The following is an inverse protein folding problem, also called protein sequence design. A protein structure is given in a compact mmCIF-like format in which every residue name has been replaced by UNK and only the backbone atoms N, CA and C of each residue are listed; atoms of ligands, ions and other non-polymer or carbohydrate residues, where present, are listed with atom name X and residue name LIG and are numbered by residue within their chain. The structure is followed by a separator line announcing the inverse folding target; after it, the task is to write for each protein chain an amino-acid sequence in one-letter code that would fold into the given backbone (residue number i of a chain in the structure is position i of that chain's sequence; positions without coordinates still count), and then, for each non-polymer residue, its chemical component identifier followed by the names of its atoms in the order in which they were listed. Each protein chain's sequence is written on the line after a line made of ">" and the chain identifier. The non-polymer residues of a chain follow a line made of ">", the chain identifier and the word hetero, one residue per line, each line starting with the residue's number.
data_IF_897755538548
#
_entry.id   IF_897755538548
#
_cell.length_a   1.000
_cell.length_b   1.000
_cell.length_c   1.000
_cell.angle_alpha   90.00
_cell.angle_beta   90.00
_cell.angle_gamma   90.00
#
_symmetry.space_group_name_H-M   'P 1'
#
loop_
_entity.id
_entity.type
_entity.pdbx_description
1 polymer ?
#
# COMPACT_ATOMS: atom_id res chain seq x y z
N UNK A 1 -2.00 13.12 17.48
CA UNK A 1 -3.28 13.79 17.42
C UNK A 1 -3.91 13.38 18.93
N UNK A 2 -3.97 12.37 19.46
CA UNK A 2 -3.91 12.70 21.31
C UNK A 2 -3.32 13.70 22.00
N UNK A 3 -2.75 14.74 21.41
CA UNK A 3 -2.00 15.81 22.02
C UNK A 3 -3.23 17.16 21.94
N UNK A 4 -2.70 17.78 22.99
CA UNK A 4 -3.70 19.12 22.94
C UNK A 4 -3.16 19.52 21.39
N UNK A 5 -2.80 19.08 21.13
CA UNK A 5 -2.05 20.14 19.59
C UNK A 5 -3.43 19.90 18.35
N UNK A 6 -3.95 21.31 18.00
CA UNK A 6 -4.39 21.20 16.53
C UNK A 6 -3.85 20.48 15.13
N UNK A 7 -4.22 19.36 14.78
CA UNK A 7 -4.06 18.67 13.56
C UNK A 7 -5.06 19.01 12.88
N UNK A 8 -4.43 19.20 11.44
CA UNK A 8 -5.42 19.38 9.92
C UNK A 8 -4.83 17.95 8.92
N UNK A 9 -6.02 17.32 8.73
CA UNK A 9 -5.56 16.26 8.27
C UNK A 9 -5.85 16.06 6.44
N UNK A 10 -5.44 16.35 5.76
CA UNK A 10 -5.71 16.87 4.13
C UNK A 10 -6.22 15.30 3.24
N UNK A 11 -6.86 15.13 2.77
CA UNK A 11 -7.31 14.13 1.02
C UNK A 11 -7.74 15.04 0.48
N UNK A 12 -7.20 13.96 -0.74
CA UNK A 12 -7.61 14.67 -1.81
C UNK A 12 -8.94 14.46 -2.62
N UNK A 13 -9.45 12.69 -2.33
CA UNK A 13 -10.35 12.51 -2.34
C UNK A 13 -11.40 13.07 -1.40
N UNK A 14 -12.96 13.13 -2.03
CA UNK A 14 -14.06 13.10 -1.15
C UNK A 14 -13.78 11.58 -0.15
N UNK A 15 -14.46 12.10 0.89
CA UNK A 15 -14.74 10.58 1.96
C UNK A 15 -16.33 9.90 1.55
N UNK A 16 -16.45 8.86 2.01
CA UNK A 16 -15.63 7.68 1.77
C UNK A 16 -14.69 7.56 0.18
N UNK A 17 -13.58 6.64 -0.10
CA UNK A 17 -12.82 7.24 -1.15
C UNK A 17 -12.91 5.54 -1.39
N UNK A 18 -13.13 5.40 -2.76
CA UNK A 18 -12.59 3.99 -3.41
C UNK A 18 -11.27 3.83 -3.66
N UNK A 19 -10.72 2.77 -3.60
CA UNK A 19 -8.89 2.79 -3.88
C UNK A 19 -8.96 1.38 -3.82
N UNK A 20 -8.44 1.43 -5.35
CA UNK A 20 -7.80 -0.02 -5.69
C UNK A 20 -6.83 -0.62 -5.25
N UNK A 21 -7.32 -1.72 -4.41
CA UNK A 21 -6.53 -2.37 -3.42
C UNK A 21 -7.42 -3.74 -2.85
N UNK A 22 -6.61 -4.93 -2.89
CA UNK A 22 -7.11 -6.54 -2.14
C UNK A 22 -7.39 -6.16 -1.19
N UNK A 23 -7.60 -5.51 0.02
CA UNK A 23 -8.08 -5.11 1.59
C UNK A 23 -7.49 -6.55 2.04
N UNK A 24 -6.77 -6.67 1.67
CA UNK A 24 -6.27 -8.11 2.60
C UNK A 24 -4.90 -7.24 4.01
N UNK A 25 -5.39 -7.23 4.90
CA UNK A 25 -4.86 -7.24 6.08
C UNK A 25 -4.01 -8.16 7.16
N UNK A 26 -3.03 -8.30 6.87
CA UNK A 26 -1.92 -9.55 7.47
C UNK A 26 -1.86 -9.60 8.91
N UNK A 27 -0.95 -10.16 9.33
CA UNK A 27 -0.87 -9.77 11.34
C UNK A 27 0.15 -8.90 11.71
N UNK A 28 0.61 -8.37 10.79
CA UNK A 28 1.23 -6.89 11.31
C UNK A 28 0.41 -6.02 10.83
N UNK A 29 -0.74 -5.86 10.62
CA UNK A 29 -1.53 -4.99 10.15
C UNK A 29 -2.51 -4.82 11.11
N UNK A 30 -2.60 -6.08 11.39
CA UNK A 30 -3.78 -6.52 12.45
C UNK A 30 -3.44 -6.10 13.70
N UNK A 31 -2.33 -6.15 14.34
CA UNK A 31 -1.20 -5.81 15.25
C UNK A 31 -1.37 -4.72 15.72
N UNK A 32 -1.15 -3.81 14.14
CA UNK A 32 -1.15 -2.17 14.47
C UNK A 32 -2.42 -1.40 14.71
N UNK A 33 -3.33 -2.16 14.35
CA UNK A 33 -4.96 -1.78 15.08
C UNK A 33 -5.08 -2.70 16.05
N UNK A 34 -5.16 -3.78 16.80
CA UNK A 34 -5.18 -4.02 18.17
C UNK A 34 -5.23 -2.63 19.33
N UNK A 35 -4.54 -1.47 19.39
CA UNK A 35 -4.60 -0.54 20.27
C UNK A 35 -6.16 0.38 20.03
N UNK A 36 -6.76 0.21 18.94
CA UNK A 36 -8.15 0.52 18.23
C UNK A 36 -9.04 -0.15 18.30
N UNK A 37 -9.00 -1.43 19.01
CA UNK A 37 -9.91 -2.34 18.76
C UNK A 37 -10.11 -2.95 17.66
N UNK A 38 -10.50 -4.45 17.83
CA UNK A 38 -10.97 -5.21 16.82
C UNK A 38 -12.03 -4.60 15.48
N UNK A 39 -11.53 -5.13 14.10
CA UNK A 39 -12.28 -4.69 12.66
C UNK A 39 -13.52 -5.32 13.40
N UNK A 40 -14.15 -4.42 12.72
CA UNK A 40 -15.88 -5.06 12.64
C UNK A 40 -16.00 -5.87 11.96
N UNK A 41 -17.39 -6.95 12.39
CA UNK A 41 -17.82 -7.96 11.32
C UNK A 41 -18.42 -7.68 9.91
N UNK A 42 -18.69 -6.24 10.16
CA UNK A 42 -19.63 -5.76 8.53
C UNK A 42 -18.32 -5.25 8.06
N UNK A 43 -17.08 -5.43 8.37
CA UNK A 43 -16.33 -4.59 7.09
C UNK A 43 -15.67 -5.70 6.57
N UNK A 44 -15.96 -7.29 7.21
CA UNK A 44 -15.06 -8.51 6.81
C UNK A 44 -15.77 -9.22 5.56
N UNK A 45 -15.22 -9.48 4.69
CA UNK A 45 -15.74 -10.19 3.48
C UNK A 45 -15.48 -11.50 3.41
N UNK A 46 -16.53 -12.26 2.72
CA UNK A 46 -16.35 -13.77 2.50
C UNK A 46 -15.40 -14.25 1.42
N UNK A 47 -14.76 -15.00 1.61
CA UNK A 47 -14.32 -15.65 2.74
C UNK A 47 -13.17 -14.86 3.63
N UNK A 48 -13.69 -14.95 4.87
CA UNK A 48 -13.13 -13.57 5.83
C UNK A 48 -11.63 -14.51 6.24
N UNK A 49 -10.93 -14.84 5.77
CA UNK A 49 -9.75 -15.44 5.66
C UNK A 49 -9.22 -16.18 4.40
N UNK A 50 -7.84 -15.26 3.48
CA UNK A 50 -7.49 -15.54 2.38
C UNK A 50 -6.31 -15.95 2.72
N UNK A 51 -6.09 -17.13 2.29
CA UNK A 51 -4.28 -17.81 2.75
C UNK A 51 -3.71 -17.37 1.13
N UNK A 52 -2.17 -17.03 1.43
CA UNK A 52 -1.55 -17.04 0.40
C UNK A 52 -0.68 -18.25 -0.31
N UNK A 53 -1.17 -18.62 -1.96
CA UNK A 53 -0.83 -19.52 -2.44
C UNK A 53 0.29 -18.81 -3.50
N UNK A 54 1.10 -19.18 -4.13
CA UNK A 54 2.11 -19.94 -5.48
C UNK A 54 1.79 -20.74 -6.42
N UNK A 55 1.14 -19.93 -8.02
CA UNK A 55 0.49 -20.96 -8.20
C UNK A 55 1.15 -20.72 -9.97
N UNK A 56 1.99 -21.55 -10.18
CA UNK A 56 2.49 -21.97 -11.67
C UNK A 56 1.50 -22.92 -12.89
N UNK A 57 0.73 -21.60 -13.43
CA UNK A 57 -0.01 -22.32 -14.19
C UNK A 57 0.29 -22.93 -15.64
N UNK A 58 1.45 -23.06 -16.11
CA UNK A 58 2.11 -23.98 -16.94
C UNK A 58 2.82 -25.12 -16.54
N UNK A 59 2.55 -25.26 -15.24
CA UNK A 59 3.22 -26.67 -14.76
C UNK A 59 1.95 -27.06 -13.27
N UNK A 60 0.80 -26.43 -13.48
CA UNK A 60 -0.20 -26.90 -12.12
C UNK A 60 0.17 -27.32 -11.29
N UNK A 61 1.47 -26.16 -10.50
CA UNK A 61 2.06 -26.23 -9.70
C UNK A 61 1.55 -25.33 -8.33
N UNK A 62 0.61 -25.73 -7.57
CA UNK A 62 0.19 -25.07 -6.31
C UNK A 62 1.21 -25.00 -5.68
N UNK A 63 1.29 -24.33 -4.37
CA UNK A 63 2.05 -23.99 -3.04
C UNK A 63 1.97 -22.55 -2.52
N UNK A 64 0.55 -23.70 -1.53
CA UNK A 64 0.28 -22.86 -0.04
C UNK A 64 1.19 -22.40 0.42
N UNK A 65 1.05 -21.40 1.25
CA UNK A 65 1.77 -20.75 2.41
C UNK A 65 0.92 -21.00 3.39
N UNK A 66 1.60 -20.46 4.70
CA UNK A 66 1.19 -20.01 5.96
C UNK A 66 0.63 -18.38 6.08
N UNK A 67 1.10 -17.56 5.21
CA UNK A 67 0.84 -16.59 5.26
C UNK A 67 -0.84 -16.33 4.75
N UNK A 68 -1.74 -15.73 6.27
CA UNK A 68 -2.96 -15.62 5.79
C UNK A 68 -3.64 -13.87 6.23
N UNK A 69 -4.34 -13.88 5.56
CA UNK A 69 -5.05 -12.41 5.54
C UNK A 69 -6.51 -12.49 5.59
N UNK A 70 -6.93 -11.26 7.05
CA UNK A 70 -8.26 -10.71 6.66
C UNK A 70 -8.83 -9.97 6.03
N UNK A 71 -9.35 -10.45 5.59
CA UNK A 71 -10.67 -9.96 3.81
C UNK A 71 -11.29 -8.47 4.30
N UNK A 72 -11.16 -7.46 4.06
CA UNK A 72 -11.96 -6.10 4.52
C UNK A 72 -12.30 -5.97 3.02
N UNK A 73 -13.45 -5.25 3.41
CA UNK A 73 -13.56 -4.19 2.62
C UNK A 73 -13.02 -2.82 2.61
N UNK A 74 -12.37 -2.14 1.62
CA UNK A 74 -11.48 -0.92 2.03
C UNK A 74 -11.95 0.21 2.54
N UNK A 75 -13.39 0.83 1.39
CA UNK A 75 -13.79 1.67 1.71
C UNK A 75 -14.32 1.99 3.22
N UNK A 76 -15.33 0.70 3.71
CA UNK A 76 -15.54 0.73 4.93
C UNK A 76 -14.39 0.62 6.15
N UNK A 77 -12.80 0.08 5.85
CA UNK A 77 -12.14 -0.15 6.43
C UNK A 77 -11.46 1.33 6.51
N UNK A 78 -11.22 2.51 5.48
CA UNK A 78 -10.77 3.37 5.74
C UNK A 78 -11.21 4.12 6.48
N UNK A 79 -12.93 4.27 6.29
CA UNK A 79 -13.98 5.12 7.33
C UNK A 79 -13.51 4.72 8.69
N UNK A 80 -13.64 3.55 8.67
CA UNK A 80 -13.77 2.91 10.23
C UNK A 80 -12.56 3.76 11.00
N UNK A 81 -11.23 3.61 9.97
CA UNK A 81 -9.88 4.56 10.85
C UNK A 81 -9.91 5.78 10.84
N UNK A 82 -10.90 6.49 10.20
CA UNK A 82 -11.38 8.00 10.72
C UNK A 82 -12.37 7.85 11.92
N UNK A 83 -12.80 7.16 12.01
CA UNK A 83 -13.84 7.09 13.19
C UNK A 83 -12.90 7.63 14.58
N UNK A 84 -11.45 7.11 15.09
CA UNK A 84 -10.86 7.47 15.57
C UNK A 84 -10.05 8.71 15.91
N UNK A 85 -10.81 9.45 14.77
CA UNK A 85 -9.81 10.82 14.90
C UNK A 85 -10.07 11.57 16.32
N UNK A 86 -9.47 12.23 16.67
CA UNK A 86 -10.13 12.58 18.42
C UNK A 86 -10.51 14.42 17.58
N UNK A 87 -11.35 14.88 18.35
CA UNK A 87 -12.01 16.53 18.33
C UNK A 87 -10.74 17.26 17.61
N UNK A 88 -9.64 17.22 18.10
CA UNK A 88 -8.48 18.30 17.77
C UNK A 88 -8.08 18.08 16.29
N UNK A 89 -8.28 16.80 15.52
CA UNK A 89 -8.44 16.71 14.44
C UNK A 89 -9.70 17.35 12.97
N UNK A 90 -8.86 18.22 12.45
CA UNK A 90 -9.45 18.86 11.12
C UNK A 90 -9.73 18.33 9.82
N UNK A 91 -10.90 17.81 9.43
CA UNK A 91 -10.36 16.94 7.66
C UNK A 91 -10.87 17.77 6.55
N UNK A 92 -9.66 18.04 6.08
CA UNK A 92 -10.12 18.62 4.89
C UNK A 92 -9.98 17.94 3.51
N UNK A 93 -11.31 17.30 2.91
CA UNK A 93 -11.36 16.50 1.69
C UNK A 93 -11.21 17.48 0.59
N UNK A 94 -11.25 16.87 -0.83
CA UNK A 94 -11.46 17.41 -1.93
C UNK A 94 -9.98 18.13 -2.10
N UNK A 95 -8.80 18.25 -1.07
CA UNK A 95 -7.64 19.49 -1.12
C UNK A 95 -6.68 18.70 -1.18
N UNK A 96 -6.15 19.14 -1.72
CA UNK A 96 -4.19 18.40 -2.12
C UNK A 96 -3.46 19.14 -1.72
N UNK A 97 -2.26 19.00 -1.24
CA UNK A 97 -0.96 19.19 -1.27
C UNK A 97 0.06 19.97 -2.67
N UNK A 98 0.20 21.30 -3.12
CA UNK A 98 0.44 21.69 -4.26
C UNK A 98 1.97 21.90 -3.99
N UNK A 99 2.39 22.64 -3.43
CA UNK A 99 3.90 22.67 -2.98
C UNK A 99 4.23 22.99 -1.30
N UNK A 100 5.46 23.25 -1.18
CA UNK A 100 6.17 23.05 0.15
C UNK A 100 7.30 23.93 0.44
N UNK A 101 7.46 24.44 1.00
CA UNK A 101 8.73 25.41 1.78
C UNK A 101 8.97 24.85 3.62
N UNK A 102 10.00 25.04 3.33
CA UNK A 102 10.54 24.71 5.40
C UNK A 102 11.52 25.72 5.45
N UNK A 103 11.75 25.75 6.65
CA UNK A 103 12.47 26.47 7.43
C UNK A 103 12.94 25.25 8.58
N UNK A 104 13.98 25.92 9.82
CA UNK A 104 14.23 25.22 10.55
C UNK A 104 13.48 24.96 11.94
N UNK A 105 11.86 26.45 11.84
CA UNK A 105 11.12 26.46 12.51
C UNK A 105 9.73 25.85 12.39
N UNK A 106 9.22 26.43 11.26
CA UNK A 106 7.91 25.37 10.41
C UNK A 106 8.38 25.00 9.29
N UNK A 107 7.34 24.02 8.43
CA UNK A 107 6.89 24.01 7.16
C UNK A 107 5.54 24.77 6.50
N UNK A 108 5.68 25.26 5.66
CA UNK A 108 4.47 25.83 4.99
C UNK A 108 4.03 25.37 3.85
N UNK A 109 2.53 24.76 3.55
CA UNK A 109 2.13 24.20 2.85
C UNK A 109 1.19 25.10 1.80
N UNK A 110 1.31 24.58 0.77
CA UNK A 110 0.15 25.20 -0.35
C UNK A 110 -0.76 24.08 -0.50
N UNK A 111 -2.13 24.25 -0.08
CA UNK A 111 -3.17 23.53 -0.78
C UNK A 111 -3.95 23.66 -1.55
N UNK A 112 -4.67 23.23 -2.42
CA UNK A 112 -5.42 23.36 -3.66
C UNK A 112 -6.55 22.46 -3.21
N UNK A 113 -8.07 23.02 -3.33
CA UNK A 113 -8.97 22.31 -3.86
C UNK A 113 -9.95 23.11 -4.37
N UNK A 114 -11.66 23.14 -4.53
CA UNK A 114 -12.84 23.54 -5.00
C UNK A 114 -13.60 24.04 -3.70
N UNK A 115 -14.07 25.10 -4.11
CA UNK A 115 -15.10 25.50 -3.12
C UNK A 115 -16.45 24.47 -3.38
N UNK A 116 -17.32 24.93 -1.96
CA UNK A 116 -18.75 24.52 -2.39
C UNK A 116 -19.55 24.65 -4.10
N UNK A 117 -19.33 25.76 -4.25
CA UNK A 117 -19.38 26.28 -5.41
C UNK A 117 -18.77 26.20 -6.60
N UNK A 118 -17.91 25.29 -6.28
CA UNK A 118 -17.36 24.46 -7.99
C UNK A 118 -15.86 25.24 -7.69
N UNK A 119 -15.68 26.75 -7.07
CA UNK A 119 -14.42 27.77 -7.93
C UNK A 119 -13.17 27.23 -7.35
N UNK A 120 -12.42 27.08 -7.98
CA UNK A 120 -10.66 26.90 -6.85
C UNK A 120 -10.56 27.80 -6.06
N UNK A 121 -9.71 26.96 -5.06
CA UNK A 121 -9.39 27.51 -4.39
C UNK A 121 -8.26 27.01 -3.28
N UNK A 122 -7.34 28.38 -2.98
CA UNK A 122 -5.74 28.07 -2.19
C UNK A 122 -5.58 28.30 -1.26
N UNK A 123 -4.95 28.13 0.14
CA UNK A 123 -5.16 28.12 0.95
C UNK A 123 -3.20 28.08 1.75
N UNK A 124 -2.56 29.01 2.04
CA UNK A 124 -1.13 28.43 2.19
C UNK A 124 -1.47 27.95 3.68
N UNK A 125 -1.09 27.09 4.40
CA UNK A 125 -0.85 26.81 6.21
C UNK A 125 0.53 26.49 6.65
N UNK A 126 0.63 27.13 7.28
CA UNK A 126 1.54 26.80 8.35
C UNK A 126 1.99 26.19 9.12
N UNK A 127 2.97 25.24 9.29
CA UNK A 127 2.56 24.01 10.42
C UNK A 127 4.10 23.45 10.95
N UNK A 128 4.16 23.06 11.82
CA UNK A 128 5.21 22.62 13.04
C UNK A 128 5.72 21.78 12.67
N UNK A 129 4.70 20.96 12.12
CA UNK A 129 5.86 19.07 11.27
C UNK A 129 4.58 19.08 9.97
N UNK A 130 5.11 18.33 9.16
CA UNK A 130 4.08 17.47 8.37
C UNK A 130 4.40 16.39 7.81
N UNK A 131 3.33 15.22 8.16
CA UNK A 131 3.30 14.03 8.25
C UNK A 131 2.86 13.76 6.64
N UNK A 132 3.37 13.43 5.56
CA UNK A 132 3.01 12.77 4.09
C UNK A 132 3.03 11.66 4.19
N UNK A 133 1.84 11.37 4.00
CA UNK A 133 0.73 9.84 3.64
C UNK A 133 0.40 9.64 2.34
N UNK A 134 1.14 10.49 1.01
CA UNK A 134 0.60 10.94 0.07
C UNK A 134 0.93 9.78 -1.30
N UNK A 135 0.96 8.69 -0.86
CA UNK A 135 1.09 7.36 -1.29
C UNK A 135 2.14 7.50 -2.99
N UNK A 136 1.56 6.47 -3.49
CA UNK A 136 2.23 6.58 -4.75
C UNK A 136 2.97 7.63 -5.53
N UNK A 137 1.79 8.49 -5.76
CA UNK A 137 2.05 9.87 -6.39
C UNK A 137 3.48 10.71 -6.19
N UNK A 138 3.09 10.56 -4.29
CA UNK A 138 5.07 11.16 -3.69
C UNK A 138 4.90 12.68 -4.06
N UNK A 139 3.70 13.15 -3.88
CA UNK A 139 4.33 14.61 -3.78
C UNK A 139 4.91 15.49 -3.29
N UNK A 140 5.01 15.24 -2.30
CA UNK A 140 5.65 15.80 -1.38
C UNK A 140 7.47 15.23 -1.15
N UNK A 141 7.30 13.86 -1.44
CA UNK A 141 8.74 13.43 -1.92
C UNK A 141 9.66 14.37 -2.96
N UNK A 142 8.84 14.51 -4.15
CA UNK A 142 9.75 15.50 -5.12
C UNK A 142 9.34 17.10 -4.52
N UNK A 143 9.09 17.27 -3.52
CA UNK A 143 9.14 18.58 -3.25
C UNK A 143 10.22 19.00 -2.38
N UNK A 144 10.78 17.94 -1.61
CA UNK A 144 11.81 17.79 -1.10
C UNK A 144 13.09 18.08 -1.41
N UNK A 145 12.69 17.74 -3.04
CA UNK A 145 13.88 16.91 -3.88
C UNK A 145 14.70 16.13 -3.70
N UNK A 146 13.78 15.12 -3.00
CA UNK A 146 13.89 13.76 -2.97
C UNK A 146 13.70 13.11 -4.61
N UNK A 147 14.51 11.68 -4.86
CA UNK A 147 14.23 11.49 -6.19
C UNK A 147 12.93 11.06 -6.38
N UNK A 148 12.02 11.03 -7.07
CA UNK A 148 10.49 9.96 -7.59
C UNK A 148 10.83 8.93 -7.61
N UNK A 149 10.01 7.86 -7.93
CA UNK A 149 9.52 7.04 -7.97
C UNK A 149 10.05 6.29 -9.20
N UNK A 150 10.59 5.79 -9.76
CA UNK A 150 9.55 4.77 -11.13
C UNK A 150 8.36 3.85 -10.38
N UNK A 151 7.08 3.80 -11.38
CA UNK A 151 5.98 3.52 -11.04
C UNK A 151 5.37 2.08 -11.96
N UNK A 152 4.94 1.05 -11.08
CA UNK A 152 3.99 0.30 -11.48
C UNK A 152 2.86 0.42 -12.58
N UNK A 153 2.14 0.04 -12.97
CA UNK A 153 1.09 0.30 -13.58
C UNK A 153 0.55 -0.88 -13.06
N UNK A 154 -1.09 -0.60 -12.11
CA UNK A 154 -1.96 -2.15 -12.03
C UNK A 154 -3.02 -1.84 -12.08
N UNK A 155 -3.63 -2.83 -13.05
CA UNK A 155 -4.80 -3.27 -13.27
C UNK A 155 -5.62 -4.10 -12.47
N UNK A 156 -6.71 -3.84 -11.94
CA UNK A 156 -7.48 -4.64 -11.32
C UNK A 156 -8.84 -4.84 -11.74
N UNK A 157 -9.39 -5.95 -12.07
CA UNK A 157 -10.55 -6.37 -12.56
C UNK A 157 -11.59 -6.83 -11.71
N UNK A 158 -12.93 -6.45 -11.17
CA UNK A 158 -13.21 -7.01 -10.70
C UNK A 158 -14.71 -7.75 -11.20
N UNK A 159 -14.51 -9.12 -11.08
CA UNK A 159 -15.29 -10.21 -12.22
C UNK A 159 -16.78 -11.01 -11.15
N UNK A 160 -17.73 -11.06 -11.42
CA UNK A 160 -18.47 -12.01 -11.25
C UNK A 160 -18.46 -13.28 -10.67
N UNK A 161 -18.78 -13.75 -9.07
CA UNK A 161 -18.37 -15.02 -9.44
C UNK A 161 -19.75 -15.69 -8.15
N UNK A 162 -19.95 -16.79 -8.53
CA UNK A 162 -20.83 -17.53 -7.46
C UNK A 162 -19.68 -17.88 -6.30
N UNK A 163 -20.66 -17.49 -4.73
CA UNK A 163 -20.05 -17.44 -3.53
C UNK A 163 -19.66 -18.92 -3.13
N UNK A 164 -18.20 -18.83 -3.13
CA UNK A 164 -17.92 -19.96 -2.78
C UNK A 164 -16.89 -20.79 -4.15
N UNK A 165 -17.36 -20.51 -5.18
CA UNK A 165 -16.57 -20.99 -6.68
C UNK A 165 -15.46 -21.02 -6.67
N UNK A 166 -14.03 -20.15 -6.00
CA UNK A 166 -13.29 -19.90 -5.81
C UNK A 166 -12.63 -19.97 -4.49
N UNK A 167 -11.63 -20.64 -4.35
CA UNK A 167 -10.77 -21.30 -3.31
C UNK A 167 -10.50 -19.92 -2.45
N UNK A 168 -10.33 -20.12 -1.31
CA UNK A 168 -10.27 -18.86 -0.52
C UNK A 168 -8.47 -18.64 -0.46
N UNK A 169 -8.16 -18.41 -1.44
CA UNK A 169 -6.91 -17.96 -1.79
C UNK A 169 -6.43 -16.89 -2.48
N UNK A 170 -5.65 -15.93 -2.39
CA UNK A 170 -4.66 -15.34 -2.82
C UNK A 170 -3.87 -16.12 -4.06
N UNK A 171 -4.00 -16.02 -4.98
CA UNK A 171 -3.26 -16.99 -5.86
C UNK A 171 -2.55 -15.98 -6.84
N UNK A 172 -1.04 -15.84 -6.78
CA UNK A 172 0.05 -15.21 -7.19
C UNK A 172 0.53 -15.90 -8.03
N UNK A 173 -0.33 -15.91 -9.32
CA UNK A 173 0.26 -16.46 -10.89
C UNK A 173 1.59 -16.08 -11.09
N UNK A 174 1.85 -17.07 -11.81
CA UNK A 174 3.12 -17.70 -12.60
C UNK A 174 2.68 -18.05 -13.83
N UNK A 175 3.66 -17.32 -14.93
CA UNK A 175 3.66 -18.51 -16.07
C UNK A 175 4.63 -17.80 -17.24
N UNK A 176 5.19 -18.49 -18.07
CA UNK A 176 5.88 -17.65 -18.95
C UNK A 176 6.09 -16.86 -19.81
N UNK A 177 4.94 -16.56 -20.31
CA UNK A 177 4.07 -15.93 -21.14
C UNK A 177 3.93 -14.36 -20.71
N UNK A 178 3.60 -14.30 -19.18
CA UNK A 178 3.19 -13.29 -18.33
C UNK A 178 4.51 -12.91 -17.61
N UNK A 179 5.65 -13.26 -17.74
CA UNK A 179 7.37 -13.43 -16.81
C UNK A 179 7.92 -12.14 -17.99
N UNK A 180 7.55 -12.01 -18.94
CA UNK A 180 8.47 -10.91 -20.06
C UNK A 180 7.98 -9.89 -19.33
N UNK A 181 6.63 -9.57 -19.62
CA UNK A 181 5.87 -8.44 -19.80
C UNK A 181 5.04 -7.74 -18.45
N UNK A 182 4.53 -9.02 -17.72
CA UNK A 182 3.98 -8.44 -16.28
C UNK A 182 4.99 -8.43 -15.04
N UNK A 183 5.09 -8.54 -14.16
CA UNK A 183 5.53 -8.04 -12.71
C UNK A 183 5.21 -9.12 -12.24
N UNK A 184 3.43 -9.36 -11.65
CA UNK A 184 2.90 -10.41 -11.49
C UNK A 184 1.11 -10.57 -11.77
N UNK A 185 0.45 -11.55 -11.70
CA UNK A 185 -1.10 -11.64 -12.04
C UNK A 185 -1.08 -12.56 -11.09
N UNK A 186 -2.42 -11.57 -10.36
CA UNK A 186 -3.00 -12.33 -9.50
C UNK A 186 -4.84 -12.64 -9.04
N UNK A 187 -5.25 -13.61 -8.63
CA UNK A 187 -6.53 -13.70 -8.44
C UNK A 187 -6.66 -14.22 -7.38
N UNK A 188 -8.22 -13.47 -6.42
CA UNK A 188 -8.95 -13.62 -4.98
C UNK A 188 -10.10 -13.29 -4.70
N UNK A 189 -10.95 -14.48 -4.01
CA UNK A 189 -12.14 -14.37 -3.86
C UNK A 189 -12.65 -12.57 -3.26
N UNK A 190 -13.56 -12.27 -3.44
CA UNK A 190 -13.80 -10.89 -2.75
C UNK A 190 -15.55 -10.85 -2.26
N UNK A 191 -16.24 -11.40 -1.46
CA UNK A 191 -17.43 -11.98 -1.88
C UNK A 191 -18.20 -12.30 -2.67
N UNK A 192 -19.02 -11.61 -3.38
CA UNK A 192 -19.59 -12.32 -5.15
C UNK A 192 -18.86 -11.60 -6.26
N UNK A 193 -17.82 -10.87 -6.23
CA UNK A 193 -16.40 -11.01 -6.70
C UNK A 193 -15.13 -11.70 -6.95
N UNK A 194 -14.72 -11.70 -7.68
CA UNK A 194 -13.24 -12.16 -7.43
C UNK A 194 -12.70 -11.01 -8.39
N UNK A 195 -11.21 -10.56 -7.56
CA UNK A 195 -10.24 -9.52 -8.03
C UNK A 195 -9.02 -10.04 -8.86
N UNK A 196 -9.07 -10.10 -10.32
CA UNK A 196 -7.97 -10.53 -10.82
C UNK A 196 -7.51 -9.14 -10.54
N UNK A 197 -5.44 -9.24 -10.58
CA UNK A 197 -5.16 -8.05 -10.92
C UNK A 197 -3.63 -8.54 -11.71
N UNK A 198 -3.49 -7.23 -12.68
CA UNK A 198 -2.15 -7.26 -13.09
C UNK A 198 -1.28 -6.14 -12.95
N UNK A 199 0.07 -6.47 -13.00
CA UNK A 199 1.08 -5.44 -12.26
C UNK A 199 2.18 -5.41 -13.72
N UNK A 200 2.39 -4.02 -14.15
CA UNK A 200 3.22 -3.64 -14.97
C UNK A 200 4.75 -2.90 -14.83
N UNK A 201 5.42 -3.64 -15.11
CA UNK A 201 7.01 -2.81 -14.95
C UNK A 201 6.83 -1.42 -15.55
N UNK A 202 7.53 -0.53 -15.01
CA UNK A 202 7.88 1.02 -15.35
C UNK A 202 8.18 1.14 -17.23
N UNK A 203 7.40 1.38 -17.80
CA UNK A 203 7.84 1.96 -19.63
C UNK A 203 6.87 0.70 -19.99
N UNK A 204 6.07 -0.03 -19.52
CA UNK A 204 5.10 -1.17 -20.37
C UNK A 204 4.26 -0.95 -20.64
N UNK A 205 3.70 -1.66 -22.06
CA UNK A 205 2.75 -0.55 -23.31
C UNK A 205 1.69 -1.57 -23.46
N UNK A 206 0.46 -1.33 -23.85
CA UNK A 206 -0.71 -2.19 -24.34
C UNK A 206 -1.00 -2.67 -23.37
N UNK A 207 -1.16 -1.85 -21.70
CA UNK A 207 -1.27 -2.50 -20.53
C UNK A 207 -2.72 -3.41 -20.37
N UNK A 208 -3.84 -2.35 -21.18
CA UNK A 208 -4.80 -2.95 -21.15
C UNK A 208 -5.13 -4.47 -21.89
N UNK A 209 -4.81 -4.49 -22.85
CA UNK A 209 -4.35 -6.00 -23.58
C UNK A 209 -3.96 -6.83 -23.44
N UNK A 210 -2.78 -6.52 -22.49
CA UNK A 210 -2.03 -7.25 -22.04
C UNK A 210 -2.67 -8.15 -20.41
N UNK A 211 -3.50 -7.22 -20.08
CA UNK A 211 -4.75 -7.46 -19.05
C UNK A 211 -5.82 -7.91 -19.45
N UNK A 212 -6.48 -8.31 -20.60
CA UNK A 212 -7.04 -8.90 -21.38
C UNK A 212 -6.93 -10.93 -21.55
N UNK A 213 -5.32 -10.52 -21.54
CA UNK A 213 -4.65 -11.46 -22.07
C UNK A 213 -4.33 -12.66 -20.87
N UNK A 214 -4.51 -11.98 -19.66
CA UNK A 214 -4.34 -12.30 -18.52
C UNK A 214 -6.11 -12.94 -18.03
N UNK A 215 -6.91 -12.18 -18.34
CA UNK A 215 -8.08 -12.58 -18.14
C UNK A 215 -8.54 -13.86 -18.92
N UNK A 216 -8.16 -13.89 -20.38
CA UNK A 216 -8.75 -14.99 -21.10
C UNK A 216 -7.83 -15.99 -20.41
N UNK A 217 -6.56 -16.28 -20.37
CA UNK A 217 -6.11 -17.38 -19.45
C UNK A 217 -6.47 -17.45 -18.30
N UNK A 218 -6.86 -17.25 -17.27
CA UNK A 218 -7.39 -17.61 -15.87
C UNK A 218 -9.21 -17.85 -16.57
N UNK A 219 -9.92 -17.82 -17.36
CA UNK A 219 -11.38 -18.51 -17.68
C UNK A 219 -11.10 -19.35 -17.97
N UNK A 220 -9.90 -20.26 -18.24
CA UNK A 220 -9.58 -21.62 -18.31
C UNK A 220 -9.37 -22.56 -17.12
N UNK A 221 -9.29 -21.81 -16.27
CA UNK A 221 -8.72 -21.68 -14.93
C UNK A 221 -9.79 -21.63 -13.50
N UNK A 222 -10.41 -20.59 -13.65
CA UNK A 222 -11.29 -20.14 -12.96
C UNK A 222 -12.42 -20.11 -13.43
N UNK A 223 -13.81 -20.11 -12.57
CA UNK A 223 -15.22 -20.10 -12.54
C UNK A 223 -15.28 -18.60 -12.26
N UNK A 224 -15.82 -17.55 -13.14
CA UNK A 224 -15.97 -16.37 -13.13
C UNK A 224 -16.45 -15.80 -14.36
N UNK A 225 -17.51 -15.15 -14.27
CA UNK A 225 -18.36 -14.93 -15.01
C UNK A 225 -17.90 -13.07 -15.63
N UNK A 226 -18.65 -12.24 -15.73
CA UNK A 226 -18.85 -10.77 -16.21
C UNK A 226 -18.07 -9.73 -15.52
N UNK A 227 -17.39 -8.94 -16.21
CA UNK A 227 -16.90 -7.70 -15.59
C UNK A 227 -17.98 -6.57 -14.96
N UNK A 228 -17.63 -6.42 -13.89
CA UNK A 228 -18.24 -5.72 -13.06
C UNK A 228 -17.83 -4.25 -13.08
N UNK A 229 -16.15 -4.03 -12.74
CA UNK A 229 -15.45 -2.96 -12.87
C UNK A 229 -14.09 -3.38 -13.26
N UNK A 230 -13.72 -2.12 -13.73
CA UNK A 230 -11.79 -1.94 -13.65
C UNK A 230 -11.22 -1.12 -13.16
N UNK A 231 -10.15 -1.02 -12.93
CA UNK A 231 -9.49 0.16 -11.97
C UNK A 231 -7.99 -0.17 -12.48
N UNK A 232 -7.46 1.39 -13.00
CA UNK A 232 -6.12 0.89 -13.12
C UNK A 232 -5.35 2.27 -11.97
N UNK A 233 -4.21 1.82 -11.85
CA UNK A 233 -3.51 2.43 -10.65
C UNK A 233 -2.02 2.56 -10.75
N UNK A 234 -1.57 2.95 -9.47
CA UNK A 234 0.03 3.37 -9.63
C UNK A 234 0.72 2.55 -8.43
N UNK A 235 1.47 1.96 -8.56
CA UNK A 235 2.09 1.93 -7.30
C UNK A 235 3.75 1.80 -7.38
N UNK A 236 4.77 2.54 -6.23
CA UNK A 236 6.02 2.58 -6.22
C UNK A 236 6.82 1.41 -7.09
N UNK A 237 7.39 1.59 -7.69
CA UNK A 237 8.35 0.44 -7.62
C UNK A 237 9.72 0.73 -7.27
N UNK A 238 10.18 0.04 -6.13
CA UNK A 238 11.15 0.60 -5.15
C UNK A 238 12.40 -0.51 -5.83
N UNK A 239 13.48 0.10 -5.65
CA UNK A 239 15.23 -0.65 -6.77
C UNK A 239 15.94 -0.69 -5.52
N UNK A 240 15.78 -0.24 -4.74
CA UNK A 240 17.52 0.22 -3.54
C UNK A 240 17.11 0.96 -2.54
N UNK A 241 17.34 0.54 -1.37
CA UNK A 241 17.53 1.08 -0.15
C UNK A 241 17.63 2.61 -0.06
N UNK A 242 18.26 2.99 -0.99
CA UNK A 242 18.13 4.76 -0.94
C UNK A 242 17.05 4.98 -1.05
N UNK A 243 15.56 4.35 -1.71
CA UNK A 243 14.44 4.95 -1.68
C UNK A 243 13.88 4.99 -0.71
N UNK A 244 13.97 3.99 0.56
CA UNK A 244 13.44 4.34 2.02
C UNK A 244 13.76 5.09 2.30
N UNK A 245 13.18 6.53 2.28
CA UNK A 245 13.35 7.97 2.82
C UNK A 245 12.56 7.99 4.35
N UNK A 246 13.24 8.46 5.26
CA UNK A 246 11.99 9.20 6.45
C UNK A 246 11.34 10.70 6.70
N UNK A 247 12.36 11.31 5.67
CA UNK A 247 12.00 12.38 5.63
C UNK A 247 12.96 13.14 5.68
N UNK A 248 12.61 14.95 5.53
CA UNK A 248 13.86 15.99 5.61
C UNK A 248 13.11 17.13 6.50
N UNK A 249 14.21 17.84 7.55
CA UNK A 249 14.07 18.72 8.31
C UNK A 249 12.54 18.27 8.90
N UNK A 250 11.37 19.56 8.94
CA UNK A 250 10.07 19.23 9.50
C UNK A 250 9.19 18.58 8.82
N UNK A 251 9.52 17.78 7.67
CA UNK A 251 8.54 17.18 7.33
C UNK A 251 8.97 15.35 7.21
N UNK A 252 7.87 14.57 7.59
CA UNK A 252 8.22 12.90 7.70
C UNK A 252 7.48 12.38 6.97
N UNK A 253 7.84 11.32 6.16
CA UNK A 253 7.42 10.67 4.92
C UNK A 253 6.45 9.10 5.64
N UNK A 254 5.47 9.02 5.38
CA UNK A 254 5.23 7.45 5.87
C UNK A 254 4.56 6.83 5.06
N UNK A 255 4.36 5.69 4.87
CA UNK A 255 3.68 4.54 3.82
C UNK A 255 4.43 4.42 2.71
N UNK A 256 3.90 4.48 1.76
CA UNK A 256 4.11 4.22 0.18
C UNK A 256 5.47 5.92 -0.43
N UNK A 257 4.79 6.92 0.22
CA UNK A 257 5.28 7.92 -0.20
C UNK A 257 6.97 7.90 0.57
N UNK A 258 7.00 7.30 1.51
CA UNK A 258 8.78 7.29 2.07
C UNK A 258 9.34 5.88 1.75
N UNK A 259 8.66 5.29 0.77
CA UNK A 259 9.10 4.22 -0.08
C UNK A 259 9.20 2.74 0.88
N UNK A 260 7.96 2.77 1.89
CA UNK A 260 7.30 1.96 2.84
C UNK A 260 6.48 0.92 1.84
N UNK A 261 6.76 0.28 1.12
CA UNK A 261 6.11 -0.92 0.47
C UNK A 261 7.34 -2.23 0.27
N UNK A 262 6.35 -3.21 0.16
CA UNK A 262 7.17 -3.99 -0.21
C UNK A 262 7.10 -4.79 -1.54
N UNK A 263 8.57 -4.82 -2.18
CA UNK A 263 8.66 -4.57 -3.53
C UNK A 263 8.82 -6.11 -3.97
N UNK A 264 8.22 -6.97 -2.68
CA UNK A 264 8.50 -8.90 -3.25
C UNK A 264 7.19 -9.34 -3.20
N UNK A 265 5.85 -8.57 -2.21
CA UNK A 265 4.75 -8.53 -2.43
C UNK A 265 3.53 -7.84 -2.28
N UNK A 266 3.89 -6.84 -3.02
CA UNK A 266 3.10 -5.53 -2.91
C UNK A 266 2.44 -5.40 -1.62
N UNK A 267 2.88 -5.90 -0.60
CA UNK A 267 2.60 -5.40 0.61
C UNK A 267 2.54 -4.21 1.00
N UNK A 268 1.47 -3.01 1.21
CA UNK A 268 1.79 -1.34 2.08
C UNK A 268 1.02 -1.52 3.01
N UNK A 269 -0.05 -1.95 3.18
CA UNK A 269 -1.39 -1.70 4.53
C UNK A 269 -0.36 -1.56 5.80
N UNK A 270 0.38 -2.68 6.08
CA UNK A 270 1.07 -2.76 7.95
C UNK A 270 2.16 -2.01 7.61
N UNK A 271 2.52 -1.56 6.31
CA UNK A 271 4.37 -0.97 6.22
C UNK A 271 3.61 0.84 6.54
N UNK A 272 2.40 1.14 6.00
CA UNK A 272 1.82 2.45 5.91
C UNK A 272 1.05 2.69 7.70
N UNK A 273 0.53 1.71 8.25
CA UNK A 273 0.14 1.58 9.62
C UNK A 273 1.20 1.77 10.28
N UNK A 274 2.19 1.55 10.36
CA UNK A 274 3.58 0.86 11.33
C UNK A 274 4.03 2.65 10.97
N UNK A 275 4.55 2.52 9.89
CA UNK A 275 5.23 4.11 9.83
C UNK A 275 4.73 5.42 10.15
N UNK A 276 2.92 5.58 9.89
CA UNK A 276 2.02 6.60 10.36
C UNK A 276 2.43 6.91 11.69
N UNK A 277 2.23 5.62 12.02
CA UNK A 277 2.12 5.48 13.80
C UNK A 277 3.39 6.08 14.43
N UNK A 278 4.40 5.53 13.76
CA UNK A 278 5.89 5.75 14.04
C UNK A 278 5.91 7.70 14.28
N UNK A 279 5.47 7.88 12.79
CA UNK A 279 5.98 9.06 12.37
C UNK A 279 4.70 10.22 13.68
N UNK A 280 3.80 9.87 13.79
CA UNK A 280 3.14 10.38 14.69
C UNK A 280 3.56 10.39 16.46
N UNK A 281 4.01 9.27 16.55
CA UNK A 281 4.84 9.01 18.06
C UNK A 281 5.72 10.29 18.21
N UNK A 282 6.97 10.37 16.64
CA UNK A 282 7.86 11.16 16.53
C UNK A 282 7.63 12.27 17.18
N UNK A 283 6.45 12.97 16.08
CA UNK A 283 5.75 14.13 16.39
C UNK A 283 5.78 14.52 17.42
N UNK A 284 4.85 13.85 18.40
CA UNK A 284 4.12 13.89 19.42
C UNK A 284 5.05 14.31 20.79
N UNK A 285 6.31 13.44 20.54
CA UNK A 285 7.69 13.96 21.57
C UNK A 285 8.18 14.86 21.32
N UNK A 286 8.20 15.44 20.14
CA UNK A 286 9.01 16.46 20.10
C UNK A 286 8.15 17.77 20.02
N UNK A 287 7.21 17.70 20.41
CA UNK A 287 6.27 19.01 21.38
C UNK A 287 6.33 18.65 22.99
N UNK A 288 6.87 17.58 23.47
CA UNK A 288 6.84 17.05 25.03
C UNK A 288 7.91 17.63 25.57
N UNK A 289 8.79 17.63 25.04
CA UNK A 289 10.81 18.36 24.88
C UNK A 289 10.81 19.57 24.24
N UNK A 290 10.39 20.36 25.45
CA UNK A 290 10.72 21.58 24.45
C UNK A 290 12.41 22.25 24.32
N UNK A 291 13.20 21.13 24.80
CA UNK A 291 14.76 21.06 24.20
C UNK A 291 15.26 20.41 22.82
N UNK A 292 13.47 20.06 21.98
CA UNK A 292 13.96 19.29 20.74
C UNK A 292 14.04 20.14 20.02
N UNK A 293 15.26 19.95 19.30
CA UNK A 293 15.20 20.93 18.01
C UNK A 293 14.94 20.23 16.84
N UNK A 294 13.85 21.06 15.53
CA UNK A 294 13.48 20.69 14.46
C UNK A 294 13.77 19.14 13.98
N UNK A 295 15.65 18.74 13.98
CA UNK A 295 16.04 17.48 13.90
C UNK A 295 15.76 16.84 14.71
N UNK A 296 15.07 16.80 15.75
CA UNK A 296 14.96 15.60 16.83
C UNK A 296 13.55 14.59 16.71
N UNK A 297 12.80 15.30 15.91
CA UNK A 297 11.23 14.28 15.41
C UNK A 297 11.80 13.54 14.37
N UNK A 298 12.66 14.01 13.44
CA UNK A 298 12.79 13.28 12.26
C UNK A 298 14.02 12.08 12.62
N UNK A 299 14.84 12.74 13.64
CA UNK A 299 15.97 11.88 14.23
C UNK A 299 15.36 10.55 15.06
N UNK A 300 14.00 11.03 16.18
CA UNK A 300 13.56 9.49 16.86
C UNK A 300 12.08 8.96 15.60
N UNK A 301 11.84 9.41 14.31
CA UNK A 301 11.59 8.55 13.50
C UNK A 301 12.59 7.79 12.69
N UNK A 302 13.32 8.28 12.31
CA UNK A 302 14.69 7.48 11.26
C UNK A 302 15.45 6.10 12.44
N UNK A 303 15.30 7.00 13.76
CA UNK A 303 15.41 5.57 14.79
C UNK A 303 14.37 4.45 15.28
N UNK A 304 13.73 4.92 14.91
CA UNK A 304 11.94 4.01 15.01
C UNK A 304 11.47 2.94 13.49
N UNK A 305 11.95 3.63 12.20
CA UNK A 305 12.50 2.86 11.21
C UNK A 305 13.13 1.92 10.98
N UNK A 306 14.30 2.10 11.78
CA UNK A 306 15.52 1.19 11.14
C UNK A 306 15.35 -0.75 10.94
N UNK A 307 14.27 -1.10 12.39
CA UNK A 307 13.91 -2.32 11.59
C UNK A 307 13.11 -2.24 10.22
N UNK A 308 12.31 -1.74 10.16
CA UNK A 308 11.77 -1.70 9.05
C UNK A 308 12.33 -1.54 7.70
N UNK A 309 13.20 -0.37 7.79
CA UNK A 309 13.74 -0.22 6.74
C UNK A 309 14.88 -1.15 6.27
N UNK A 310 15.24 -1.76 7.25
CA UNK A 310 16.21 -3.30 7.32
C UNK A 310 15.66 -4.54 6.24
N UNK A 311 14.57 -4.73 6.84
CA UNK A 311 13.63 -5.68 6.40
C UNK A 311 13.03 -5.92 5.04
N UNK A 312 12.63 -4.13 4.85
CA UNK A 312 12.73 -3.11 3.42
C UNK A 312 13.59 -3.49 2.00
N UNK A 313 14.86 -3.30 2.97
CA UNK A 313 15.84 -3.58 1.99
C UNK A 313 16.27 -5.10 1.86
N UNK A 314 16.25 -5.53 2.57
CA UNK A 314 16.34 -7.28 2.78
C UNK A 314 15.55 -7.94 1.37
N UNK A 315 14.04 -7.49 1.49
CA UNK A 315 13.29 -7.61 0.36
C UNK A 315 13.54 -6.94 -1.15
N UNK A 316 14.46 -6.09 -0.78
CA UNK A 316 14.72 -5.58 -2.12
C UNK A 316 15.92 -6.61 -2.98
N UNK A 317 17.06 -6.53 -1.73
CA UNK A 317 17.99 -7.29 -2.41
C UNK A 317 17.54 -9.12 -3.10
N UNK A 318 16.14 -9.74 -2.43
CA UNK A 318 15.89 -10.56 -3.04
C UNK A 318 15.47 -10.63 -4.02
N UNK A 319 14.55 -9.62 -4.73
CA UNK A 319 13.59 -9.21 -5.69
C UNK A 319 14.29 -9.59 -7.01
N UNK A 320 15.82 -9.50 -7.28
CA UNK A 320 15.82 -10.04 -8.32
C UNK A 320 15.81 -11.54 -8.77
N UNK A 321 15.84 -11.93 -7.62
CA UNK A 321 16.14 -13.92 -7.26
C UNK A 321 14.42 -14.17 -7.81
N UNK A 322 13.90 -13.42 -6.94
CA UNK A 322 12.00 -13.95 -6.59
C UNK A 322 11.25 -13.76 -8.08
N UNK A 323 12.19 -12.77 -8.96
CA UNK A 323 10.98 -12.54 -9.91
C UNK A 323 11.89 -13.07 -11.11
N UNK A 324 13.05 -13.73 -10.86
CA UNK A 324 13.45 -14.36 -11.82
C UNK A 324 12.48 -15.24 -12.48
N UNK A 325 12.34 -15.87 -13.82
CA UNK A 325 11.29 -16.78 -13.95
C UNK A 325 12.19 -18.03 -13.81
N UNK A 326 13.31 -18.46 -14.11
CA UNK A 326 14.20 -19.43 -13.95
C UNK A 326 14.01 -20.05 -12.31
N UNK A 327 14.57 -18.95 -11.49
CA UNK A 327 14.27 -18.96 -10.15
C UNK A 327 12.74 -19.45 -9.87
N UNK A 328 11.64 -18.72 -10.06
CA UNK A 328 10.35 -19.20 -9.95
C UNK A 328 9.56 -21.18 -10.30
N UNK A 329 10.64 -21.17 -11.53
CA UNK A 329 10.22 -22.63 -12.07
C UNK A 329 11.12 -23.44 -11.36
N UNK A 330 12.60 -23.70 -10.52
CA UNK A 330 12.90 -24.07 -9.45
C UNK A 330 12.51 -24.05 -8.07
N UNK A 331 11.85 -22.97 -8.02
CA UNK A 331 11.04 -22.72 -6.38
C UNK A 331 9.55 -23.74 -6.40
N UNK A 332 9.41 -24.04 -7.59
CA UNK A 332 7.62 -25.49 -8.02
C UNK A 332 9.06 -27.00 -7.35
N UNK A 333 10.33 -27.04 -7.60
CA UNK A 333 10.49 -28.34 -6.86
C UNK A 333 11.01 -28.56 -5.84
N UNK A 334 11.11 -26.88 -5.08
CA UNK A 334 10.93 -27.09 -3.67
C UNK A 334 9.78 -27.63 -2.85
N UNK A 335 9.86 -28.13 -1.70
CA UNK A 335 8.80 -28.52 -0.51
C UNK A 335 8.30 -27.81 -0.29
N UNK A 336 7.00 -27.50 -0.52
CA UNK A 336 6.37 -26.87 -0.02
C UNK A 336 6.04 -26.08 0.92
N UNK A 337 6.45 -26.83 2.96
CA UNK A 337 6.69 -26.15 3.69
C UNK A 337 8.11 -24.97 3.96
N UNK A 338 9.15 -25.99 3.35
CA UNK A 338 10.43 -24.60 3.29
C UNK A 338 10.17 -23.29 2.42
N UNK A 339 9.00 -23.65 1.19
CA UNK A 339 8.55 -22.30 0.44
C UNK A 339 7.74 -21.66 1.17
N UNK A 340 6.78 -22.18 2.17
CA UNK A 340 5.87 -21.34 3.13
C UNK A 340 6.99 -20.37 3.98
N UNK A 341 8.01 -21.11 4.92
CA UNK A 341 9.17 -20.01 5.53
C UNK A 341 9.74 -19.21 4.88
N UNK A 342 9.85 -19.61 3.85
CA UNK A 342 10.70 -18.40 3.40
C UNK A 342 10.09 -17.51 2.89
N UNK A 343 8.77 -17.52 2.58
CA UNK A 343 7.55 -16.42 2.37
C UNK A 343 7.19 -15.78 3.85
N UNK A 344 6.88 -16.49 4.91
CA UNK A 344 6.71 -15.47 6.22
C UNK A 344 7.80 -15.17 6.37
N UNK A 345 9.10 -15.00 6.13
CA UNK A 345 10.17 -14.30 6.12
C UNK A 345 10.41 -12.81 5.06
N UNK A 346 9.39 -12.87 4.10
CA UNK A 346 9.42 -11.94 2.74
C UNK A 346 8.27 -11.05 2.94
#
# INVERSE_FOLDING_TARGET
>A
ARTARSVLLVEASSLPREKSCGGMLNLYSRRALEPYGTVPEEMILDPKWIDFRYYHIDREVKKPTQVRFLNVDRGMFDEWLLSFLPANVHVACGVRLADLWQSPVKARVLLKGLRADGSRAEASVDCSYLIAADGPRATVRERLGLRPFDRYITVQEYVSIERGAIEPYFDCIYSKEFDRDYGIGYIMPKGDVAIIGSIFYPGSRDVERKHEDVLDRLRDIYPFGESVKRETWIAAHLRRPADLVAGKGRVLLAGEGGGFLSCTSGEGISFALNSGIMAGKAVAAAFEDDSLVASSALECYERALKPMKKNLAFRMGMFPIMNNYACKNLACLVPTPLVSKMTERL
#
